data_IF_821693259721
#
_entry.id   IF_821693259721
#
_cell.length_a   1.000
_cell.length_b   1.000
_cell.length_c   1.000
_cell.angle_alpha   90.00
_cell.angle_beta   90.00
_cell.angle_gamma   90.00
#
_symmetry.space_group_name_H-M   'P 1'
#
loop_
_entity.id
_entity.type
_entity.pdbx_description
1 polymer ?
#
# COMPACT_ATOMS: atom_id res chain seq x y z
N UNK A 1 15.06 26.45 -22.07
CA UNK A 1 15.53 27.62 -23.06
C UNK A 1 17.10 26.75 -23.19
N UNK A 2 16.95 25.64 -24.62
CA UNK A 2 17.71 25.11 -25.26
C UNK A 2 18.05 25.80 -26.88
N UNK A 3 19.74 26.22 -26.73
CA UNK A 3 20.25 26.49 -28.11
C UNK A 3 20.97 25.26 -28.20
N UNK A 4 21.19 24.91 -29.75
CA UNK A 4 21.73 23.78 -30.22
C UNK A 4 23.26 24.44 -30.53
N UNK A 5 24.09 24.03 -29.98
CA UNK A 5 25.51 24.81 -30.98
C UNK A 5 25.76 23.62 -32.22
N UNK A 6 25.79 24.27 -33.11
CA UNK A 6 25.82 22.88 -34.25
C UNK A 6 25.06 23.56 -36.22
N UNK A 7 24.90 22.47 -36.55
CA UNK A 7 24.26 23.09 -37.40
C UNK A 7 23.06 24.17 -37.95
N UNK A 8 22.54 24.20 -36.64
CA UNK A 8 21.53 24.99 -36.82
C UNK A 8 21.09 26.33 -35.80
N UNK A 9 22.72 27.21 -35.64
CA UNK A 9 22.95 27.70 -34.43
C UNK A 9 21.67 28.90 -33.95
N UNK A 10 20.39 28.92 -34.96
CA UNK A 10 19.39 29.80 -34.59
C UNK A 10 18.30 29.32 -34.53
N UNK A 11 18.34 27.72 -33.80
CA UNK A 11 17.03 26.99 -33.25
C UNK A 11 17.10 27.24 -32.04
N UNK A 12 15.50 27.93 -31.36
CA UNK A 12 15.42 27.84 -30.42
C UNK A 12 14.25 27.41 -30.10
N UNK A 13 14.20 26.21 -28.66
CA UNK A 13 13.01 25.54 -28.05
C UNK A 13 12.47 26.22 -26.95
N UNK A 14 11.47 25.94 -26.77
CA UNK A 14 10.21 27.05 -26.00
C UNK A 14 9.66 26.10 -25.10
N UNK A 15 9.40 25.82 -23.91
CA UNK A 15 8.71 24.63 -23.54
C UNK A 15 8.18 25.51 -22.64
N UNK A 16 6.28 25.34 -21.98
CA UNK A 16 5.65 25.61 -21.25
C UNK A 16 5.10 24.10 -21.06
N UNK A 17 4.01 24.08 -19.75
CA UNK A 17 3.51 22.72 -19.27
C UNK A 17 2.66 22.77 -20.35
N UNK A 18 1.84 23.86 -21.31
CA UNK A 18 0.79 23.04 -22.62
C UNK A 18 1.30 23.43 -24.11
N UNK A 19 2.21 23.84 -24.20
CA UNK A 19 3.30 24.31 -25.55
C UNK A 19 4.56 24.14 -25.81
N UNK A 20 4.99 23.47 -26.80
CA UNK A 20 6.38 23.45 -26.68
C UNK A 20 6.39 23.93 -28.53
N UNK A 21 7.17 25.51 -28.44
CA UNK A 21 7.31 25.98 -29.48
C UNK A 21 8.64 25.64 -30.33
N UNK A 22 9.00 25.79 -31.47
CA UNK A 22 10.12 25.53 -32.50
C UNK A 22 10.37 27.14 -33.00
N UNK A 23 11.55 27.85 -32.67
CA UNK A 23 11.82 29.37 -33.18
C UNK A 23 12.82 29.15 -34.07
N UNK A 24 13.42 29.17 -35.84
CA UNK A 24 14.30 29.11 -36.25
C UNK A 24 14.37 30.00 -37.60
N UNK A 25 15.66 29.99 -38.50
CA UNK A 25 15.59 30.72 -39.61
C UNK A 25 15.07 29.76 -40.61
N UNK A 26 13.97 30.71 -41.04
CA UNK A 26 13.45 30.05 -42.59
C UNK A 26 13.98 29.94 -43.74
N UNK A 27 14.93 30.72 -43.82
CA UNK A 27 15.62 30.51 -44.91
C UNK A 27 16.62 29.62 -44.80
N UNK A 28 16.64 28.66 -43.97
CA UNK A 28 17.57 27.49 -43.61
C UNK A 28 16.91 25.93 -44.26
N UNK A 29 17.08 25.51 -45.34
CA UNK A 29 16.20 24.18 -45.64
C UNK A 29 16.19 23.43 -44.77
N UNK A 30 17.42 23.35 -43.78
CA UNK A 30 16.86 22.18 -43.40
C UNK A 30 16.08 22.60 -42.17
N UNK A 31 15.85 23.80 -41.64
CA UNK A 31 14.62 24.16 -40.85
C UNK A 31 13.32 23.95 -41.16
N UNK A 32 12.84 24.13 -43.02
CA UNK A 32 11.79 23.67 -42.84
C UNK A 32 11.40 22.36 -43.91
N UNK A 33 12.44 21.95 -44.03
CA UNK A 33 12.49 20.62 -44.33
C UNK A 33 11.41 19.69 -43.79
N UNK A 34 10.69 18.79 -44.64
CA UNK A 34 9.12 18.43 -44.26
C UNK A 34 10.40 16.72 -43.74
N UNK A 35 11.26 16.13 -44.60
CA UNK A 35 11.14 15.07 -44.33
C UNK A 35 12.45 14.58 -43.47
N UNK A 36 13.32 15.41 -43.19
CA UNK A 36 15.08 15.09 -42.53
C UNK A 36 15.09 16.51 -41.78
N UNK A 37 14.54 17.86 -41.96
CA UNK A 37 14.73 18.72 -41.05
C UNK A 37 14.24 18.97 -39.90
N UNK A 38 13.98 20.04 -39.41
CA UNK A 38 13.74 20.22 -37.77
C UNK A 38 12.10 20.63 -37.52
N UNK A 39 11.65 20.63 -39.02
CA UNK A 39 10.26 20.94 -38.97
C UNK A 39 9.87 18.81 -39.02
N UNK A 40 10.56 18.35 -39.75
CA UNK A 40 10.17 16.82 -39.51
C UNK A 40 10.18 15.62 -38.39
N UNK A 41 11.36 16.34 -37.43
CA UNK A 41 11.56 16.12 -36.20
C UNK A 41 10.17 16.43 -35.19
N UNK A 42 10.13 17.65 -35.62
CA UNK A 42 8.89 18.58 -34.76
C UNK A 42 7.50 17.84 -34.81
N UNK A 43 7.24 16.96 -35.76
CA UNK A 43 6.21 16.62 -36.70
C UNK A 43 6.56 15.34 -35.58
N UNK A 44 7.40 14.28 -35.98
CA UNK A 44 7.08 12.92 -35.65
C UNK A 44 7.88 12.78 -34.60
N UNK A 45 9.06 13.39 -33.73
CA UNK A 45 9.67 12.90 -32.85
C UNK A 45 9.06 13.74 -31.28
N UNK A 46 9.28 14.98 -31.64
CA UNK A 46 8.99 16.00 -30.54
C UNK A 46 7.52 15.92 -30.41
N UNK A 47 6.62 15.70 -30.94
CA UNK A 47 5.37 15.50 -30.63
C UNK A 47 5.07 14.48 -29.98
N UNK A 48 5.68 13.22 -30.16
CA UNK A 48 5.68 11.87 -29.34
C UNK A 48 6.42 12.39 -27.81
N UNK A 49 6.84 12.83 -28.13
CA UNK A 49 7.40 12.96 -26.32
C UNK A 49 6.91 14.08 -25.73
N UNK A 50 6.21 15.05 -26.28
CA UNK A 50 4.91 16.04 -25.87
C UNK A 50 3.92 14.76 -25.31
N UNK A 51 3.81 13.81 -26.17
CA UNK A 51 2.27 13.39 -25.92
C UNK A 51 2.98 12.63 -24.79
N UNK A 52 4.07 11.50 -24.79
CA UNK A 52 4.40 10.79 -23.69
C UNK A 52 4.60 11.64 -22.30
N UNK A 53 5.05 12.78 -22.24
CA UNK A 53 4.38 13.21 -21.10
C UNK A 53 3.54 13.76 -20.22
N UNK A 54 2.66 14.24 -21.63
CA UNK A 54 1.23 14.32 -21.12
C UNK A 54 0.45 13.47 -20.90
N UNK A 55 0.42 11.98 -21.02
CA UNK A 55 0.27 10.87 -20.51
C UNK A 55 0.51 10.20 -19.37
N UNK A 56 1.55 10.78 -18.86
CA UNK A 56 2.11 10.47 -17.65
C UNK A 56 1.75 10.84 -17.01
N UNK A 57 1.45 12.50 -16.77
CA UNK A 57 1.19 13.44 -16.09
C UNK A 57 -0.80 12.88 -15.96
N UNK A 58 -1.20 12.75 -17.46
CA UNK A 58 -2.79 12.31 -17.04
C UNK A 58 -3.11 11.37 -16.38
N UNK A 59 -2.16 9.80 -16.07
CA UNK A 59 -2.01 8.69 -15.95
C UNK A 59 -2.12 8.79 -14.16
N UNK A 60 -1.32 9.97 -14.34
CA UNK A 60 -1.06 9.94 -12.32
C UNK A 60 -2.20 11.25 -11.99
N UNK A 61 -2.96 12.16 -12.36
CA UNK A 61 -4.51 12.68 -12.12
C UNK A 61 -5.66 11.54 -12.24
N UNK A 62 -5.20 10.83 -13.33
CA UNK A 62 -6.47 10.05 -13.04
C UNK A 62 -6.18 8.88 -11.74
N UNK A 63 -5.32 8.36 -11.16
CA UNK A 63 -4.68 7.69 -10.02
C UNK A 63 -4.83 8.35 -8.69
N UNK A 64 -4.39 9.94 -8.64
CA UNK A 64 -5.05 10.94 -7.57
C UNK A 64 -6.67 10.68 -7.35
N UNK A 65 -7.16 11.13 -8.81
CA UNK A 65 -8.86 10.93 -9.13
C UNK A 65 -9.58 9.69 -7.98
N UNK A 66 -8.92 8.69 -8.81
CA UNK A 66 -9.65 7.67 -8.37
C UNK A 66 -9.19 7.38 -6.58
N UNK A 67 -8.17 7.70 -6.06
CA UNK A 67 -8.16 7.60 -4.54
C UNK A 67 -9.67 8.41 -4.20
N UNK A 68 -9.44 10.12 -4.31
CA UNK A 68 -10.29 10.96 -3.90
C UNK A 68 -11.89 10.49 -3.93
N UNK A 69 -11.79 9.59 -4.99
CA UNK A 69 -13.67 9.23 -5.69
C UNK A 69 -13.39 7.79 -4.36
N UNK A 70 -12.83 7.04 -4.23
CA UNK A 70 -13.04 5.75 -3.06
C UNK A 70 -12.96 6.50 -1.84
N UNK A 71 -12.49 7.56 -1.24
CA UNK A 71 -12.53 8.29 0.15
C UNK A 71 -13.78 8.95 -0.17
N UNK A 72 -14.48 9.57 -0.89
CA UNK A 72 -15.41 10.13 -0.35
C UNK A 72 -17.04 8.96 -0.85
N UNK A 73 -16.30 8.00 -0.55
CA UNK A 73 -17.80 6.85 -1.06
C UNK A 73 -17.58 6.10 0.24
N UNK A 74 -16.59 6.73 1.03
CA UNK A 74 -16.10 5.40 2.24
C UNK A 74 -17.29 5.99 3.49
N UNK A 75 -18.19 4.99 3.56
CA UNK A 75 -18.77 5.31 5.38
C UNK A 75 -18.15 4.29 6.25
N UNK A 76 -17.55 4.88 6.99
CA UNK A 76 -17.34 3.95 7.97
C UNK A 76 -17.74 3.05 8.94
N UNK A 77 -19.38 3.50 8.98
CA UNK A 77 -20.19 2.72 9.62
C UNK A 77 -20.95 1.74 8.38
N UNK A 78 -20.71 1.32 7.37
CA UNK A 78 -21.13 0.71 6.52
C UNK A 78 -20.44 -0.43 6.45
N UNK A 79 -20.54 -1.78 6.46
CA UNK A 79 -19.62 -2.82 6.39
C UNK A 79 -19.33 -2.80 4.61
N UNK A 80 -20.47 -2.15 3.96
CA UNK A 80 -20.22 -2.66 2.82
C UNK A 80 -19.67 -1.40 1.72
N UNK A 81 -19.82 -0.33 2.04
CA UNK A 81 -19.04 1.01 1.88
C UNK A 81 -17.55 0.65 2.08
N UNK A 82 -16.91 -0.11 2.85
CA UNK A 82 -15.80 -0.71 3.68
C UNK A 82 -15.43 -1.49 2.96
N UNK A 83 -15.54 -2.31 2.46
CA UNK A 83 -15.55 -3.66 1.76
C UNK A 83 -15.33 -2.97 -0.05
N UNK A 84 -15.84 -1.88 -0.54
CA UNK A 84 -15.94 -1.54 -1.69
C UNK A 84 -14.86 -0.24 -1.69
N UNK A 85 -14.44 0.32 -0.79
CA UNK A 85 -13.28 1.09 -0.58
C UNK A 85 -12.24 0.36 -0.49
N UNK A 86 -11.75 -0.75 0.06
CA UNK A 86 -10.72 -1.62 0.51
C UNK A 86 -10.55 -2.55 -1.10
N UNK A 87 -11.16 -2.77 -2.00
CA UNK A 87 -11.27 -2.97 -3.36
C UNK A 87 -10.72 -2.08 -4.55
N UNK A 88 -11.39 -0.95 -4.16
CA UNK A 88 -10.86 0.54 -4.74
C UNK A 88 -9.73 0.74 -4.46
N UNK A 89 -9.04 0.71 -3.73
CA UNK A 89 -7.78 1.15 -3.03
C UNK A 89 -7.47 -0.13 -3.82
N UNK A 90 -6.91 -1.37 -3.55
CA UNK A 90 -6.15 -2.23 -3.98
C UNK A 90 -5.79 -2.18 -5.76
N UNK A 91 -7.46 -2.31 -6.34
CA UNK A 91 -7.09 -1.45 -7.59
C UNK A 91 -6.29 -1.32 -7.80
N UNK A 92 -6.53 0.47 -7.86
CA UNK A 92 -5.60 1.58 -7.76
C UNK A 92 -4.12 1.55 -7.34
N UNK A 93 -4.10 0.80 -6.59
CA UNK A 93 -2.66 0.50 -6.36
C UNK A 93 -2.04 -0.56 -7.51
N UNK A 94 -2.88 -1.12 -7.51
CA UNK A 94 -2.45 -2.44 -8.79
C UNK A 94 -2.13 -1.56 -9.69
N UNK A 95 -2.94 -0.81 -10.65
CA UNK A 95 -3.16 -0.28 -11.59
C UNK A 95 -1.50 0.91 -11.93
N UNK A 96 -1.18 1.63 -10.11
CA UNK A 96 -0.60 2.26 -10.03
C UNK A 96 0.74 2.15 -10.02
N UNK A 97 1.08 0.40 -9.83
CA UNK A 97 2.45 -0.14 -9.86
C UNK A 97 2.46 -1.05 -11.45
N UNK A 98 1.53 -1.26 -12.31
CA UNK A 98 1.47 -1.86 -13.16
C UNK A 98 2.01 -0.35 -14.45
N UNK A 99 1.28 0.79 -14.05
CA UNK A 99 1.98 2.19 -14.25
C UNK A 99 3.54 2.45 -14.36
N UNK A 100 3.59 2.73 -12.92
CA UNK A 100 5.02 2.43 -12.80
C UNK A 100 6.52 1.80 -13.47
N UNK A 101 5.33 0.47 -13.55
CA UNK A 101 6.46 -0.13 -14.21
C UNK A 101 6.70 -0.51 -15.73
N UNK A 102 5.66 0.16 -16.18
CA UNK A 102 5.73 -0.12 -17.79
C UNK A 102 5.58 1.20 -18.23
N UNK A 103 5.22 2.18 -17.93
CA UNK A 103 5.04 3.80 -18.30
C UNK A 103 5.63 4.83 -17.83
N UNK A 104 6.28 4.72 -16.95
CA UNK A 104 7.09 5.76 -15.73
C UNK A 104 8.37 5.32 -16.07
N UNK A 105 8.79 5.96 -17.06
CA UNK A 105 10.65 6.13 -17.64
C UNK A 105 11.08 7.30 -17.58
N UNK A 106 12.38 7.82 -17.30
CA UNK A 106 12.97 8.93 -17.81
C UNK A 106 13.55 9.12 -18.93
N UNK A 107 14.10 7.85 -18.98
CA UNK A 107 14.98 7.46 -20.19
C UNK A 107 14.14 7.54 -21.95
N UNK A 108 14.32 8.15 -22.70
CA UNK A 108 12.95 8.21 -23.97
C UNK A 108 14.03 7.52 -25.14
N UNK A 109 15.32 8.34 -24.93
CA UNK A 109 15.85 8.39 -26.53
C UNK A 109 17.29 9.09 -25.93
N UNK A 110 18.21 8.30 -26.82
CA UNK A 110 19.82 8.40 -26.35
C UNK A 110 20.46 9.57 -26.78
N UNK A 111 19.80 10.47 -27.79
CA UNK A 111 19.81 11.63 -28.65
C UNK A 111 19.81 13.00 -27.23
N UNK A 112 21.15 13.58 -26.96
CA UNK A 112 21.09 14.63 -25.81
C UNK A 112 19.97 15.75 -26.11
N UNK A 113 19.70 16.19 -27.34
CA UNK A 113 18.71 16.75 -27.66
C UNK A 113 17.27 16.54 -27.17
N UNK A 114 17.11 15.21 -27.54
CA UNK A 114 15.59 14.55 -27.46
C UNK A 114 15.35 14.35 -25.89
N UNK A 115 16.85 13.95 -24.95
CA UNK A 115 16.26 13.78 -23.58
C UNK A 115 16.19 15.12 -22.66
N UNK A 116 17.46 16.54 -23.20
CA UNK A 116 17.08 17.71 -23.29
C UNK A 116 15.18 17.85 -23.45
N UNK A 117 14.82 18.19 -24.44
CA UNK A 117 13.60 17.97 -24.42
C UNK A 117 12.23 17.69 -23.76
N UNK A 118 12.57 16.27 -23.53
CA UNK A 118 11.82 15.37 -22.59
C UNK A 118 12.19 15.78 -21.13
N UNK A 119 12.86 16.67 -20.65
CA UNK A 119 13.10 16.39 -19.04
C UNK A 119 12.53 17.97 -18.90
N UNK A 120 13.17 19.35 -20.00
CA UNK A 120 12.24 20.46 -19.69
C UNK A 120 10.58 19.99 -19.91
N UNK A 121 10.11 19.05 -20.32
CA UNK A 121 8.52 18.96 -20.74
C UNK A 121 8.28 18.72 -19.38
N UNK A 122 8.98 17.60 -18.59
CA UNK A 122 8.30 16.63 -17.47
C UNK A 122 8.64 17.84 -16.12
N UNK A 123 8.97 18.38 -16.14
CA UNK A 123 9.78 20.11 -15.41
C UNK A 123 8.58 20.61 -15.26
N UNK A 124 8.38 21.13 -16.55
CA UNK A 124 7.60 22.38 -16.65
C UNK A 124 5.84 21.31 -16.52
N UNK A 125 5.74 20.59 -16.72
CA UNK A 125 4.40 19.80 -16.36
C UNK A 125 4.34 19.29 -14.67
N UNK A 126 5.72 19.09 -13.79
CA UNK A 126 5.88 18.95 -12.86
C UNK A 126 5.27 17.60 -12.35
N UNK A 127 5.27 16.51 -13.51
CA UNK A 127 5.47 15.44 -13.25
C UNK A 127 5.60 14.30 -12.03
N UNK A 128 7.10 14.63 -11.73
CA UNK A 128 7.99 14.16 -10.74
C UNK A 128 7.53 14.15 -9.33
N UNK A 129 6.76 15.56 -8.88
CA UNK A 129 6.44 16.16 -7.84
C UNK A 129 4.94 15.07 -7.55
N UNK A 130 4.46 15.44 -8.86
CA UNK A 130 2.94 14.53 -9.00
C UNK A 130 2.85 12.99 -8.26
N UNK A 131 4.00 12.67 -8.85
CA UNK A 131 3.96 10.72 -8.94
C UNK A 131 4.88 10.54 -7.48
N UNK A 132 5.75 11.64 -6.69
CA UNK A 132 5.67 11.61 -5.33
C UNK A 132 4.67 11.74 -4.55
N UNK A 133 3.96 12.35 -5.02
CA UNK A 133 2.51 12.39 -4.06
C UNK A 133 1.44 11.49 -4.49
N UNK A 134 1.32 10.76 -5.79
CA UNK A 134 0.34 9.85 -5.59
C UNK A 134 1.04 8.53 -4.70
N UNK A 135 2.56 8.52 -4.70
CA UNK A 135 2.94 7.07 -4.43
C UNK A 135 2.82 7.17 -3.08
N UNK A 136 2.78 8.93 -2.19
CA UNK A 136 2.58 8.92 -0.81
C UNK A 136 1.25 8.36 -0.54
N UNK A 137 0.72 9.34 -1.06
CA UNK A 137 -1.09 8.68 -0.94
C UNK A 137 -1.43 7.42 -1.06
N UNK A 138 -0.87 6.96 -2.12
CA UNK A 138 -1.25 5.75 -2.48
C UNK A 138 -0.95 4.46 -1.52
N UNK A 139 0.71 4.48 -0.89
CA UNK A 139 1.31 3.70 0.28
C UNK A 139 0.48 3.98 1.63
N UNK A 140 0.12 5.30 2.17
CA UNK A 140 -1.00 5.60 3.42
C UNK A 140 -2.20 4.85 2.98
N UNK A 141 -2.39 4.94 2.45
CA UNK A 141 -3.71 4.45 2.12
C UNK A 141 -3.72 2.47 2.07
N UNK A 142 -2.95 2.35 1.46
CA UNK A 142 -2.55 0.83 1.32
C UNK A 142 -1.62 -0.17 2.97
N UNK A 143 -1.22 1.23 3.58
CA UNK A 143 -0.57 0.96 4.96
C UNK A 143 -1.94 0.99 6.34
N UNK A 144 -2.69 1.96 5.84
CA UNK A 144 -3.71 2.06 6.65
C UNK A 144 -5.05 0.46 5.74
N UNK A 145 -5.00 -0.09 5.30
CA UNK A 145 -5.45 -1.35 4.73
C UNK A 145 -5.30 -2.72 5.81
N UNK A 146 -3.64 -2.75 5.87
CA UNK A 146 -2.93 -3.86 5.91
C UNK A 146 -3.18 -3.43 7.42
N UNK A 147 -3.13 -2.41 8.02
CA UNK A 147 -3.17 -2.07 9.94
C UNK A 147 -4.68 -2.48 10.15
N UNK A 148 -5.57 -2.11 9.25
CA UNK A 148 -7.30 -2.98 9.57
C UNK A 148 -7.30 -4.18 9.94
N UNK A 149 -6.42 -4.99 8.45
CA UNK A 149 -6.41 -6.06 8.62
C UNK A 149 -5.79 -7.04 10.07
N UNK A 150 -4.45 -6.35 9.97
CA UNK A 150 -3.83 -7.06 11.38
C UNK A 150 -4.79 -6.68 12.94
N UNK A 151 -5.12 -5.42 12.79
CA UNK A 151 -6.15 -5.55 14.12
C UNK A 151 -7.38 -6.54 13.78
N UNK A 152 -7.88 -6.74 12.67
CA UNK A 152 -8.96 -7.91 12.60
C UNK A 152 -8.62 -9.41 12.92
N UNK A 153 -7.35 -9.67 12.59
CA UNK A 153 -6.42 -10.97 12.84
C UNK A 153 -5.85 -11.03 14.22
N UNK A 154 -5.79 -9.77 15.22
CA UNK A 154 -5.31 -9.64 16.48
C UNK A 154 -6.93 -10.29 17.13
N UNK A 155 -8.23 -9.50 16.77
CA UNK A 155 -9.55 -9.56 17.29
C UNK A 155 -10.19 -11.27 17.21
N UNK A 156 -9.36 -12.38 15.64
CA UNK A 156 -9.08 -13.50 15.77
C UNK A 156 -8.74 -13.57 16.69
N UNK A 157 -7.36 -13.78 16.86
CA UNK A 157 -6.69 -14.67 17.66
C UNK A 157 -7.43 -14.61 18.77
N UNK A 158 -7.56 -13.61 19.80
CA UNK A 158 -8.24 -12.78 20.88
C UNK A 158 -10.05 -14.19 21.22
N UNK A 159 -10.38 -14.19 19.75
CA UNK A 159 -11.91 -15.12 20.22
C UNK A 159 -11.42 -16.31 20.42
N UNK A 160 -10.22 -17.15 19.28
CA UNK A 160 -10.19 -18.22 19.25
C UNK A 160 -8.98 -18.65 20.48
N UNK A 161 -8.53 -17.89 21.46
CA UNK A 161 -8.00 -17.72 22.24
C UNK A 161 -8.88 -18.31 23.98
N UNK A 162 -9.84 -17.46 23.57
CA UNK A 162 -10.87 -17.56 24.46
C UNK A 162 -11.60 -18.85 24.61
N UNK A 163 -12.12 -19.32 23.41
CA UNK A 163 -12.48 -20.48 23.07
C UNK A 163 -12.22 -22.09 23.78
N UNK A 164 -10.77 -21.79 23.15
CA UNK A 164 -9.35 -22.40 23.66
C UNK A 164 -9.54 -22.46 24.99
N UNK A 165 -9.64 -21.65 26.01
CA UNK A 165 -9.74 -21.24 27.31
C UNK A 165 -10.90 -22.38 27.77
N UNK A 166 -11.90 -21.95 27.57
CA UNK A 166 -13.04 -22.83 27.99
C UNK A 166 -13.12 -24.04 27.73
N UNK A 167 -12.37 -24.30 26.32
CA UNK A 167 -12.47 -26.08 25.74
C UNK A 167 -11.33 -26.57 26.89
N UNK A 168 -10.11 -26.28 27.41
CA UNK A 168 -9.01 -26.70 28.09
C UNK A 168 -9.76 -26.58 29.96
N UNK A 169 -10.83 -25.80 30.51
CA UNK A 169 -11.15 -25.91 31.39
C UNK A 169 -12.68 -26.90 31.61
N UNK A 170 -13.10 -26.78 30.49
CA UNK A 170 -13.66 -28.34 30.32
C UNK A 170 -13.41 -29.39 30.23
N UNK A 171 -12.04 -29.79 29.37
CA UNK A 171 -11.82 -30.86 29.39
C UNK A 171 -10.56 -31.32 30.85
N UNK A 172 -10.27 -30.25 31.27
CA UNK A 172 -9.57 -30.23 32.82
C UNK A 172 -10.78 -31.20 33.68
N UNK A 173 -11.91 -30.17 33.64
CA UNK A 173 -13.10 -30.80 34.76
C UNK A 173 -13.39 -32.05 34.71
N UNK A 174 -14.25 -32.53 33.05
CA UNK A 174 -14.19 -33.61 32.78
C UNK A 174 -13.78 -35.06 33.00
N UNK A 175 -12.06 -34.63 32.64
CA UNK A 175 -11.06 -35.51 32.61
C UNK A 175 -10.87 -35.85 34.08
N UNK A 176 -11.05 -35.12 35.26
CA UNK A 176 -10.77 -35.05 36.44
C UNK A 176 -11.67 -36.30 36.92
N UNK A 177 -12.92 -35.80 36.75
CA UNK A 177 -14.07 -36.21 37.38
C UNK A 177 -14.39 -37.93 36.63
N UNK A 178 -13.83 -37.77 35.40
CA UNK A 178 -13.58 -39.29 34.67
C UNK A 178 -12.91 -40.63 35.27
N UNK A 179 -11.78 -39.91 35.96
CA UNK A 179 -10.73 -40.81 36.54
C UNK A 179 -11.08 -41.79 37.97
N UNK A 180 -12.52 -41.55 38.05
CA UNK A 180 -12.81 -42.37 38.94
C UNK A 180 -12.18 -42.07 40.16
N UNK A 181 -11.52 -41.21 40.54
CA UNK A 181 -11.28 -40.74 41.49
C UNK A 181 -11.48 -40.63 42.53
N UNK A 182 -13.02 -40.35 42.74
CA UNK A 182 -14.33 -39.90 43.57
C UNK A 182 -15.22 -41.44 43.29
N UNK A 183 -15.45 -42.52 43.62
CA UNK A 183 -16.03 -44.09 43.60
C UNK A 183 -16.93 -43.46 44.55
N UNK A 184 -17.23 -41.93 43.87
CA UNK A 184 -19.02 -41.66 44.46
C UNK A 184 -20.33 -42.40 43.03
N UNK A 185 -20.39 -43.38 42.79
CA UNK A 185 -21.56 -43.37 42.11
C UNK A 185 -22.77 -43.61 42.91
N UNK A 186 -22.67 -44.02 43.75
CA UNK A 186 -24.12 -43.80 44.64
C UNK A 186 -24.37 -42.89 45.40
N UNK A 187 -23.58 -41.39 45.42
CA UNK A 187 -23.94 -40.09 46.42
C UNK A 187 -25.06 -39.34 45.36
N UNK A 188 -26.00 -38.68 46.57
CA UNK A 188 -27.03 -37.67 45.76
C UNK A 188 -26.40 -36.67 45.07
N UNK A 189 -26.93 -36.82 44.32
CA UNK A 189 -26.85 -36.10 43.26
C UNK A 189 -26.40 -34.08 43.26
N UNK A 190 -26.72 -33.95 44.84
CA UNK A 190 -26.66 -32.74 45.76
C UNK A 190 -24.99 -32.28 45.55
N UNK A 191 -24.33 -33.74 45.94
CA UNK A 191 -22.86 -33.60 46.34
C UNK A 191 -22.06 -33.98 45.17
N UNK A 192 -22.57 -34.61 43.63
CA UNK A 192 -21.82 -35.05 43.03
C UNK A 192 -21.74 -33.25 42.15
N UNK A 193 -22.61 -32.50 42.28
CA UNK A 193 -23.29 -31.05 41.84
C UNK A 193 -21.59 -30.21 42.51
N UNK A 194 -21.79 -30.77 43.27
CA UNK A 194 -20.90 -29.53 44.22
C UNK A 194 -19.54 -30.18 44.61
N UNK A 195 -19.22 -31.37 43.75
CA UNK A 195 -17.76 -31.74 43.65
C UNK A 195 -17.39 -31.06 42.48
N UNK A 196 -18.39 -31.33 41.22
CA UNK A 196 -17.99 -30.93 40.07
C UNK A 196 -18.06 -29.23 40.08
N UNK A 197 -18.49 -28.79 40.79
CA UNK A 197 -18.54 -26.92 41.02
C UNK A 197 -17.15 -26.50 41.82
N UNK A 198 -16.90 -27.12 42.53
CA UNK A 198 -15.43 -27.16 43.32
C UNK A 198 -14.47 -27.41 41.94
N UNK A 199 -14.45 -28.56 41.52
CA UNK A 199 -13.52 -29.07 40.58
C UNK A 199 -13.35 -27.75 39.60
N UNK A 200 -14.63 -27.35 38.89
CA UNK A 200 -14.71 -26.43 37.95
C UNK A 200 -14.39 -25.05 38.53
N UNK A 201 -14.41 -24.28 39.37
CA UNK A 201 -14.07 -23.36 40.05
C UNK A 201 -12.29 -23.46 40.30
N UNK A 202 -11.64 -24.28 40.59
CA UNK A 202 -10.63 -24.39 41.09
C UNK A 202 -9.56 -24.91 39.63
N UNK A 203 -10.16 -25.70 38.39
CA UNK A 203 -9.69 -24.93 37.00
C UNK A 203 -9.51 -23.58 36.44
N UNK A 204 -10.74 -23.31 36.44
CA UNK A 204 -10.90 -22.16 35.90
C UNK A 204 -9.97 -20.43 36.97
N UNK A 205 -9.81 -20.99 38.07
CA UNK A 205 -8.47 -19.81 38.55
C UNK A 205 -7.51 -20.46 38.31
N UNK A 206 -7.18 -21.78 38.41
CA UNK A 206 -5.68 -22.01 37.58
C UNK A 206 -5.41 -22.19 36.43
N UNK A 207 -6.52 -21.61 35.62
CA UNK A 207 -6.35 -21.69 33.73
C UNK A 207 -6.22 -19.82 33.82
N UNK A 208 -6.99 -19.41 34.29
CA UNK A 208 -6.73 -17.79 34.59
C UNK A 208 -5.49 -17.52 35.17
N UNK A 209 -4.78 -17.98 36.27
CA UNK A 209 -3.68 -17.76 36.65
C UNK A 209 -2.49 -17.72 36.17
N UNK A 210 -2.57 -19.23 35.40
CA UNK A 210 -1.63 -19.69 33.94
C UNK A 210 -1.72 -18.88 33.32
N UNK A 211 -2.54 -18.33 32.53
CA UNK A 211 -2.98 -16.78 31.01
C UNK A 211 -2.59 -15.74 31.85
N UNK A 212 -2.74 -15.04 33.14
CA UNK A 212 -1.90 -13.96 33.24
C UNK A 212 -0.37 -13.66 33.77
N UNK A 213 -0.07 -14.77 34.45
CA UNK A 213 1.64 -15.50 34.22
C UNK A 213 2.01 -15.33 32.75
N UNK A 214 1.31 -16.08 31.83
CA UNK A 214 2.15 -16.43 30.49
C UNK A 214 1.99 -14.96 29.47
N UNK A 215 1.32 -14.26 29.78
CA UNK A 215 1.16 -12.22 29.46
C UNK A 215 2.07 -11.94 29.56
N UNK A 216 2.30 -12.15 31.29
CA UNK A 216 3.83 -11.18 31.91
C UNK A 216 5.16 -12.25 31.47
N UNK A 217 4.78 -13.27 30.93
CA UNK A 217 6.78 -14.03 30.63
C UNK A 217 6.33 -13.77 28.97
N UNK A 218 5.35 -13.44 28.41
CA UNK A 218 5.37 -12.75 26.86
C UNK A 218 5.83 -11.59 26.90
N UNK A 219 5.40 -10.48 27.59
CA UNK A 219 5.67 -9.29 28.08
C UNK A 219 7.66 -9.22 28.00
N UNK A 220 7.79 -10.01 28.87
CA UNK A 220 9.14 -9.94 29.25
C UNK A 220 9.88 -10.48 28.34
N UNK A 221 9.85 -11.53 27.55
CA UNK A 221 10.81 -12.12 26.24
C UNK A 221 10.65 -11.22 25.05
N UNK A 222 9.24 -10.35 24.91
CA UNK A 222 9.92 -9.36 23.97
C UNK A 222 10.25 -8.39 24.30
N UNK A 223 10.75 -7.51 25.61
CA UNK A 223 11.53 -6.67 26.20
C UNK A 223 12.65 -7.20 26.44
N UNK A 224 13.47 -8.37 26.28
CA UNK A 224 14.24 -8.65 26.06
C UNK A 224 15.11 -9.25 25.18
N UNK A 225 13.91 -9.02 24.18
CA UNK A 225 13.90 -9.27 22.12
C UNK A 225 14.74 -8.08 21.68
N UNK A 226 13.83 -6.66 22.42
CA UNK A 226 13.76 -5.87 21.83
C UNK A 226 15.12 -5.14 22.29
N UNK A 227 15.61 -5.21 23.65
CA UNK A 227 16.93 -4.81 24.22
C UNK A 227 18.42 -5.29 23.19
N UNK A 228 18.00 -6.71 22.42
CA UNK A 228 19.14 -7.27 21.67
C UNK A 228 19.01 -6.42 20.63
N UNK A 229 17.84 -6.14 20.10
CA UNK A 229 17.67 -5.40 18.42
C UNK A 229 18.40 -4.02 18.84
N UNK A 230 18.46 -3.59 19.93
CA UNK A 230 18.90 -1.62 20.17
C UNK A 230 20.36 -2.24 20.32
N UNK A 231 21.00 -2.93 20.37
CA UNK A 231 22.52 -3.83 20.59
C UNK A 231 23.25 -3.27 19.58
N UNK A 232 23.56 -3.28 18.46
CA UNK A 232 23.45 -3.83 17.06
C UNK A 232 23.11 -1.96 16.46
#
# INVERSE_FOLDING_TARGET
FWSAGGAAPWTRYLCSGHALVVVGDARSAFFTDRDRGVLAQFRHQHFLLFLIAHFQKASLLMFSERLVEALKRLHVADPVSVRRFKRAIRASFEGFLRFTHRYWFHDIAEQAQTRALFRMTTEHLQTDSLYAEVKERTADMNSYLDADSLRRQANTVVRLTVVTIFGLIGTITTGFLGMNLLAEAESPLGERLFYFAVVFIVSTVLTMYSMVKSKRLSDFIDAVSDERLSAW
#
